data_IF_429344091374
#
_entry.id   IF_429344091374
#
_cell.length_a   1.000
_cell.length_b   1.000
_cell.length_c   1.000
_cell.angle_alpha   90.00
_cell.angle_beta   90.00
_cell.angle_gamma   90.00
#
_symmetry.space_group_name_H-M   'P 1'
#
loop_
_entity.id
_entity.type
_entity.pdbx_description
1 polymer ?
#
# COMPACT_ATOMS: atom_id res chain seq x y z
N UNK A 1 -13.75 -9.72 16.33
CA UNK A 1 -13.99 -9.93 14.31
C UNK A 1 -13.25 -8.78 13.90
N UNK A 2 -12.94 -8.58 12.47
CA UNK A 2 -12.54 -7.25 12.17
C UNK A 2 -13.06 -6.20 12.41
N UNK A 3 -14.86 -6.53 12.69
CA UNK A 3 -16.17 -5.18 12.49
C UNK A 3 -15.60 -4.68 13.95
N UNK A 4 -15.65 -5.65 15.01
CA UNK A 4 -15.15 -4.72 16.69
C UNK A 4 -14.18 -3.77 16.55
N UNK A 5 -12.60 -4.67 15.90
CA UNK A 5 -11.13 -4.05 15.66
C UNK A 5 -12.04 -2.59 14.93
N UNK A 6 -12.63 -2.63 13.96
CA UNK A 6 -12.83 -0.78 13.26
C UNK A 6 -13.89 -0.34 13.96
N UNK A 7 -14.59 -1.13 15.10
CA UNK A 7 -15.40 0.30 16.07
C UNK A 7 -14.14 0.61 17.33
N UNK A 8 -13.52 -0.47 17.56
CA UNK A 8 -12.54 0.20 18.88
C UNK A 8 -11.02 0.80 17.64
N UNK A 9 -11.29 0.64 17.07
CA UNK A 9 -9.90 1.75 16.12
C UNK A 9 -10.76 2.09 14.76
N UNK A 10 -11.02 3.45 14.88
CA UNK A 10 -11.72 3.53 13.02
C UNK A 10 -10.87 3.58 12.34
N UNK A 11 -9.95 4.49 12.08
CA UNK A 11 -8.53 4.37 11.36
C UNK A 11 -8.20 3.49 10.81
N UNK A 12 -8.42 3.80 9.30
CA UNK A 12 -7.78 2.10 8.43
C UNK A 12 -6.26 2.85 8.56
N UNK A 13 -5.71 3.85 8.60
CA UNK A 13 -4.38 3.67 8.91
C UNK A 13 -3.61 3.12 9.67
N UNK A 14 -4.31 3.77 11.05
CA UNK A 14 -3.94 2.45 12.44
C UNK A 14 -3.84 1.59 12.47
N UNK A 15 -5.00 1.00 11.84
CA UNK A 15 -5.13 -0.44 11.87
C UNK A 15 -4.25 -1.38 10.51
N UNK A 16 -3.52 -0.58 10.18
CA UNK A 16 -2.69 -1.24 9.01
C UNK A 16 -1.35 -0.83 8.81
N UNK A 17 -0.61 0.27 10.29
CA UNK A 17 0.43 0.75 10.29
C UNK A 17 0.82 0.25 11.93
N UNK A 18 -0.43 0.12 12.66
CA UNK A 18 -0.08 -0.12 14.03
C UNK A 18 0.24 -2.35 13.73
N UNK A 19 1.58 -2.59 14.73
CA UNK A 19 1.97 -4.11 14.33
C UNK A 19 1.17 -4.79 14.68
N UNK A 20 0.38 -4.69 16.34
CA UNK A 20 -0.15 -5.76 16.61
C UNK A 20 -1.60 -5.91 16.00
N UNK A 21 -2.28 -4.75 15.82
CA UNK A 21 -3.59 -4.62 14.97
C UNK A 21 -3.11 -5.60 13.80
N UNK A 22 -2.25 -5.47 12.69
CA UNK A 22 -1.75 -5.83 11.47
C UNK A 22 -1.64 -7.33 11.74
N UNK A 23 -0.73 -8.06 12.70
CA UNK A 23 -0.88 -9.12 12.54
C UNK A 23 -1.88 -9.82 13.67
N UNK A 24 -2.59 -9.05 14.33
CA UNK A 24 -4.16 -10.01 14.87
C UNK A 24 -5.22 -10.03 13.75
N UNK A 25 -5.39 -9.31 12.76
CA UNK A 25 -5.85 -8.89 11.73
C UNK A 25 -5.66 -10.10 10.48
N UNK A 26 -4.73 -10.05 10.39
CA UNK A 26 -4.08 -10.60 9.21
C UNK A 26 -4.05 -12.66 9.42
N UNK A 27 -4.41 -12.36 10.89
CA UNK A 27 -3.95 -14.22 11.44
C UNK A 27 -5.87 -14.24 11.85
N UNK A 28 -7.18 -13.47 11.48
CA UNK A 28 -7.79 -14.00 12.23
C UNK A 28 -8.72 -14.94 11.24
N UNK A 29 -8.28 -15.06 9.34
CA UNK A 29 -8.93 -16.18 8.66
C UNK A 29 -7.66 -17.31 9.15
N UNK A 30 -6.73 -17.26 9.10
CA UNK A 30 -5.56 -18.31 9.59
C UNK A 30 -6.27 -18.65 10.70
N UNK A 31 -6.31 -18.75 11.82
CA UNK A 31 -6.59 -18.98 13.29
C UNK A 31 -8.25 -20.00 13.05
N UNK A 32 -9.15 -19.61 11.88
CA UNK A 32 -10.07 -20.42 11.81
C UNK A 32 -10.11 -21.35 10.83
N UNK A 33 -9.44 -20.92 9.36
CA UNK A 33 -9.96 -22.21 8.45
C UNK A 33 -8.79 -22.83 7.95
N UNK A 34 -7.60 -22.24 8.99
CA UNK A 34 -5.80 -22.78 8.29
C UNK A 34 -5.73 -23.12 7.11
N UNK A 35 -5.75 -22.02 6.18
CA UNK A 35 -5.14 -22.03 4.39
C UNK A 35 -3.92 -22.36 4.62
N UNK A 36 -3.26 -22.39 3.15
CA UNK A 36 -1.56 -22.81 2.86
C UNK A 36 -1.41 -21.09 2.89
N UNK A 37 -2.16 -19.98 2.81
CA UNK A 37 -1.45 -18.88 2.82
C UNK A 37 -1.94 -17.69 3.66
N UNK A 38 -1.19 -16.78 4.64
CA UNK A 38 -2.20 -15.61 5.23
C UNK A 38 -1.14 -14.27 4.50
N UNK A 39 -2.02 -13.36 4.29
CA UNK A 39 -1.57 -12.40 3.48
C UNK A 39 -1.80 -11.19 4.64
N UNK A 40 -0.40 -10.63 4.64
CA UNK A 40 -0.26 -9.07 4.82
C UNK A 40 -1.80 -8.19 5.16
N UNK A 41 -2.29 -7.89 6.35
CA UNK A 41 -3.22 -6.98 6.34
C UNK A 41 -2.05 -5.05 6.26
N UNK A 42 -2.30 -4.62 5.26
CA UNK A 42 -1.83 -3.58 4.68
C UNK A 42 -2.79 -2.83 3.55
N UNK A 43 -2.13 -1.96 3.14
CA UNK A 43 -2.96 -0.91 1.85
C UNK A 43 -2.04 -0.70 0.63
N UNK A 44 -2.37 -1.03 -0.75
CA UNK A 44 -1.34 -1.00 -1.61
C UNK A 44 -0.90 0.53 -1.50
N UNK A 45 -1.19 1.36 -1.28
CA UNK A 45 -0.68 2.78 -1.17
C UNK A 45 0.38 2.87 -0.12
N UNK A 46 0.59 2.40 1.04
CA UNK A 46 1.16 2.37 1.97
C UNK A 46 2.51 2.80 1.60
N UNK A 47 3.10 2.55 0.70
CA UNK A 47 4.75 3.29 0.01
C UNK A 47 4.48 4.61 -0.23
N UNK A 48 3.33 5.48 -0.79
CA UNK A 48 3.43 6.52 -1.16
C UNK A 48 4.00 7.94 -0.12
N UNK A 49 3.95 7.46 0.98
CA UNK A 49 4.29 8.14 1.98
C UNK A 49 5.54 8.31 2.50
N UNK A 50 6.12 7.68 2.27
CA UNK A 50 7.76 7.53 2.10
C UNK A 50 8.16 8.00 0.88
N UNK A 51 7.79 7.78 -0.20
CA UNK A 51 7.78 8.43 -1.89
C UNK A 51 7.46 9.75 -1.60
N UNK A 52 7.45 10.83 -0.73
CA UNK A 52 7.03 12.32 -0.76
C UNK A 52 5.39 12.55 -1.28
N UNK A 53 4.78 11.79 -1.69
CA UNK A 53 3.27 11.57 -1.72
C UNK A 53 2.47 11.64 -0.54
N UNK A 54 2.06 12.19 0.01
CA UNK A 54 0.91 12.34 0.57
C UNK A 54 -0.46 12.52 0.70
N UNK A 55 -0.91 10.58 1.55
CA UNK A 55 -2.35 10.66 1.35
C UNK A 55 -2.88 10.31 2.36
N UNK A 56 -4.31 10.37 2.62
CA UNK A 56 -5.61 9.99 3.40
C UNK A 56 -5.97 8.41 2.73
N UNK A 57 -6.82 7.58 3.68
CA UNK A 57 -7.97 7.05 3.65
C UNK A 57 -9.41 7.72 4.60
N UNK A 58 -10.48 8.42 4.02
CA UNK A 58 -10.86 9.05 3.92
C UNK A 58 -12.64 7.95 4.58
N UNK A 59 -13.23 7.90 5.69
CA UNK A 59 -14.13 7.19 5.84
C UNK A 59 -15.60 7.35 4.72
N UNK A 60 -15.59 6.40 4.09
CA UNK A 60 -17.10 6.73 3.13
C UNK A 60 -16.62 7.60 1.70
N UNK A 61 -15.04 7.82 1.68
CA UNK A 61 -14.23 8.40 0.22
C UNK A 61 -13.57 7.21 0.10
N UNK A 62 -12.38 6.61 0.53
CA UNK A 62 -11.54 5.90 0.28
C UNK A 62 -10.33 6.70 0.09
N UNK A 63 -9.24 5.99 -0.62
CA UNK A 63 -7.93 7.30 -0.38
C UNK A 63 -8.39 8.02 -1.16
N UNK A 64 -7.20 9.49 -0.45
CA UNK A 64 -7.74 11.05 -0.90
C UNK A 64 -5.98 11.11 -1.07
N UNK A 65 -5.02 11.53 -2.09
CA UNK A 65 -3.98 11.97 -2.34
C UNK A 65 -4.22 13.65 -2.52
N UNK A 66 -3.38 13.97 -1.31
CA UNK A 66 -3.75 15.98 -1.31
C UNK A 66 -2.91 16.32 -2.36
N UNK A 67 -1.71 16.44 -3.05
CA UNK A 67 -1.69 16.99 -3.91
C UNK A 67 -1.24 16.53 -5.03
N UNK A 68 -2.54 16.06 -6.24
CA UNK A 68 -2.19 14.88 -7.17
C UNK A 68 -1.45 15.42 -8.28
N UNK A 69 -0.21 14.63 -8.90
CA UNK A 69 0.52 14.55 -9.89
C UNK A 69 -0.06 14.95 -11.10
N UNK A 70 0.42 15.94 -11.67
CA UNK A 70 -0.02 16.72 -13.04
C UNK A 70 1.09 17.27 -13.63
N UNK A 71 2.38 17.13 -13.51
CA UNK A 71 3.51 17.71 -14.44
C UNK A 71 4.80 17.01 -14.21
N UNK A 72 5.66 16.95 -15.25
CA UNK A 72 6.67 16.73 -15.00
C UNK A 72 7.59 17.02 -13.84
N UNK A 73 8.13 18.43 -13.33
CA UNK A 73 8.12 18.88 -12.15
C UNK A 73 7.75 18.26 -10.88
N UNK A 74 6.60 17.63 -10.66
CA UNK A 74 6.20 16.91 -9.61
C UNK A 74 6.56 15.95 -9.47
N UNK A 75 6.55 15.47 -10.68
CA UNK A 75 7.37 13.68 -10.78
C UNK A 75 8.98 13.55 -10.31
N UNK A 76 9.42 15.13 -10.67
CA UNK A 76 10.93 14.83 -9.99
C UNK A 76 11.02 15.25 -8.73
N UNK A 77 10.00 15.43 -7.59
CA UNK A 77 9.88 15.60 -6.45
C UNK A 77 9.13 14.10 -5.61
N UNK A 78 9.19 13.47 -6.46
CA UNK A 78 8.97 11.65 -5.96
C UNK A 78 9.99 11.07 -5.48
N UNK A 79 10.38 11.02 -4.28
CA UNK A 79 11.55 10.25 -3.56
C UNK A 79 11.64 8.71 -3.73
N UNK A 80 12.95 8.38 -3.71
CA UNK A 80 12.92 6.80 -3.87
C UNK A 80 12.48 6.18 -2.71
N UNK A 81 11.98 5.22 -2.13
CA UNK A 81 10.94 4.49 -1.60
C UNK A 81 12.09 3.56 -0.64
N UNK A 82 12.22 3.83 0.32
CA UNK A 82 13.38 3.38 1.23
C UNK A 82 12.59 2.54 3.05
N UNK A 83 12.20 1.05 2.71
CA UNK A 83 11.36 0.68 3.04
C UNK A 83 11.55 0.70 4.77
N UNK A 84 12.47 0.22 4.94
CA UNK A 84 13.47 0.61 6.05
C UNK A 84 13.12 1.88 7.27
N UNK A 85 13.43 2.81 6.26
CA UNK A 85 13.00 4.20 7.12
C UNK A 85 11.43 4.59 7.06
N UNK A 86 10.47 4.52 6.19
CA UNK A 86 9.49 4.79 5.86
C UNK A 86 7.90 3.64 6.58
N UNK A 87 8.98 2.20 6.37
CA UNK A 87 7.47 1.21 6.63
C UNK A 87 7.91 0.56 7.46
N UNK A 88 8.51 0.81 8.61
CA UNK A 88 9.21 -0.45 9.61
C UNK A 88 8.49 -1.46 9.75
N UNK A 89 7.18 -0.80 10.22
CA UNK A 89 6.26 -1.46 10.80
C UNK A 89 5.80 -2.92 10.17
N UNK A 90 5.78 -2.82 8.53
CA UNK A 90 5.92 -3.54 7.71
C UNK A 90 6.39 -5.24 8.07
N UNK A 91 7.40 -4.61 7.98
CA UNK A 91 8.83 -5.95 7.95
C UNK A 91 8.67 -6.55 9.20
N UNK A 92 8.36 -5.99 10.48
CA UNK A 92 8.04 -6.40 11.97
C UNK A 92 6.73 -7.43 11.65
N UNK A 93 5.44 -6.55 11.04
CA UNK A 93 4.47 -7.25 11.30
C UNK A 93 4.79 -9.13 10.21
N UNK A 94 5.62 -8.99 9.17
CA UNK A 94 5.83 -9.99 8.44
C UNK A 94 6.43 -11.22 8.76
N UNK A 95 7.67 -10.62 9.71
CA UNK A 95 8.23 -11.49 10.84
C UNK A 95 7.57 -12.00 11.51
N UNK A 96 6.71 -11.19 12.53
CA UNK A 96 5.73 -11.68 13.46
C UNK A 96 4.87 -13.09 12.88
N UNK A 97 4.00 -12.57 11.01
CA UNK A 97 3.72 -13.71 10.86
C UNK A 97 4.21 -14.78 10.39
N UNK A 98 5.53 -14.60 9.79
CA UNK A 98 6.36 -15.74 9.42
C UNK A 98 6.82 -16.79 10.79
N UNK A 99 6.39 -16.01 12.08
CA UNK A 99 7.32 -16.79 13.12
C UNK A 99 5.27 -17.51 13.62
N UNK A 100 4.83 -17.00 13.58
CA UNK A 100 3.17 -17.58 13.67
C UNK A 100 2.84 -18.79 13.08
N UNK A 101 2.24 -18.79 12.11
CA UNK A 101 2.29 -19.47 10.87
C UNK A 101 3.03 -20.81 11.04
N UNK A 102 4.29 -20.97 11.21
CA UNK A 102 5.24 -22.28 11.12
C UNK A 102 5.11 -22.84 12.19
N UNK A 103 4.40 -22.56 13.55
CA UNK A 103 4.18 -23.46 14.65
C UNK A 103 3.26 -24.70 13.63
N UNK A 104 1.86 -24.45 13.30
CA UNK A 104 0.73 -25.21 13.12
C UNK A 104 0.52 -25.38 11.63
N UNK A 105 0.88 -24.99 10.52
CA UNK A 105 0.17 -25.31 9.39
C UNK A 105 1.71 -24.94 7.87
N UNK A 106 2.77 -24.98 8.25
CA UNK A 106 3.78 -24.03 7.37
C UNK A 106 3.06 -23.21 6.44
N UNK A 107 1.89 -22.71 6.75
CA UNK A 107 0.91 -21.83 6.14
C UNK A 107 2.24 -20.36 5.34
N UNK A 108 2.42 -19.90 3.75
CA UNK A 108 3.15 -18.95 3.52
C UNK A 108 2.96 -17.62 3.77
N UNK A 109 3.68 -17.00 4.03
CA UNK A 109 3.55 -15.91 4.25
C UNK A 109 3.34 -14.56 2.80
N UNK A 110 2.38 -14.22 2.84
CA UNK A 110 1.97 -13.06 1.19
C UNK A 110 2.30 -11.49 1.87
N UNK A 111 2.95 -11.23 1.25
CA UNK A 111 3.44 -9.70 1.66
C UNK A 111 2.92 -9.19 -0.05
N UNK A 112 2.33 -7.79 -0.50
CA UNK A 112 2.05 -7.05 -1.59
C UNK A 112 2.45 -5.83 -1.25
N UNK A 113 2.25 -5.39 -2.60
CA UNK A 113 2.23 -4.27 -3.15
C UNK A 113 1.56 -3.91 -4.57
N UNK A 114 1.01 -2.26 -4.41
CA UNK A 114 0.38 -2.05 -5.66
C UNK A 114 1.36 -1.99 -6.48
N UNK A 115 0.74 -2.53 -7.98
CA UNK A 115 1.87 -2.34 -9.32
C UNK A 115 2.25 -0.80 -9.44
N UNK A 116 3.39 -0.29 -10.36
CA UNK A 116 3.24 0.84 -10.67
C UNK A 116 2.16 1.72 -11.30
N UNK A 117 1.25 1.33 -12.41
CA UNK A 117 0.52 1.60 -13.37
C UNK A 117 -0.66 2.23 -12.44
N UNK A 118 -1.11 1.30 -11.18
CA UNK A 118 -2.21 1.16 -10.75
C UNK A 118 -1.93 2.58 -9.20
N UNK A 119 -0.31 2.19 -8.83
CA UNK A 119 -0.23 3.77 -8.25
C UNK A 119 -0.18 4.92 -8.76
N UNK A 120 0.36 5.26 -9.65
CA UNK A 120 0.74 6.20 -10.44
C UNK A 120 -1.16 6.72 -10.64
N UNK A 121 -2.17 5.72 -11.15
CA UNK A 121 -3.52 5.93 -11.20
C UNK A 121 -3.93 6.92 -10.24
N UNK A 122 -3.44 6.44 -9.05
CA UNK A 122 -4.17 6.96 -7.63
C UNK A 122 -3.80 8.23 -7.48
N UNK A 123 -2.37 8.48 -7.71
CA UNK A 123 -1.04 9.58 -7.79
C UNK A 123 -2.24 10.44 -8.14
N UNK A 124 -2.27 10.23 -10.25
CA UNK A 124 -2.52 11.23 -10.92
C UNK A 124 -4.03 12.10 -10.65
N UNK A 125 -4.83 10.35 -10.14
CA UNK A 125 -6.45 10.96 -10.30
C UNK A 125 -6.96 11.70 -8.98
N UNK A 126 -5.89 11.85 -7.88
CA UNK A 126 -6.01 12.05 -7.00
C UNK A 126 -6.51 11.20 -5.89
N UNK A 127 -6.82 9.90 -6.18
CA UNK A 127 -7.85 8.92 -5.33
C UNK A 127 -8.74 7.89 -6.29
N UNK A 128 -9.97 7.54 -5.95
CA UNK A 128 -10.69 6.75 -6.66
C UNK A 128 -11.16 7.18 -7.36
N UNK A 129 -10.68 6.66 -8.87
CA UNK A 129 -11.63 6.79 -10.16
C UNK A 129 -12.26 5.98 -11.12
N UNK A 130 -13.25 6.16 -11.15
CA UNK A 130 -14.09 5.36 -12.55
C UNK A 130 -14.00 5.12 -13.62
N UNK A 131 -13.46 6.43 -14.22
CA UNK A 131 -13.26 6.79 -15.87
C UNK A 131 -11.59 6.33 -16.16
N UNK A 132 -11.07 6.81 -14.84
CA UNK A 132 -9.50 6.76 -15.21
C UNK A 132 -8.91 7.76 -16.30
N UNK A 133 -9.75 9.26 -16.52
CA UNK A 133 -9.31 10.29 -17.77
C UNK A 133 -8.43 10.98 -17.26
N UNK A 134 -7.84 11.27 -16.37
CA UNK A 134 -6.64 11.95 -15.87
C UNK A 134 -5.20 11.34 -16.31
N UNK A 135 -5.35 10.07 -15.62
CA UNK A 135 -4.54 9.39 -15.99
C UNK A 135 -3.96 8.86 -17.26
N UNK A 136 -5.01 8.34 -18.18
CA UNK A 136 -5.27 8.15 -19.10
C UNK A 136 -4.74 9.30 -20.38
N UNK A 137 -5.47 10.53 -20.38
CA UNK A 137 -5.01 11.88 -20.83
C UNK A 137 -3.11 12.27 -20.68
N UNK A 138 -3.37 12.38 -19.37
CA UNK A 138 -1.70 12.41 -19.11
C UNK A 138 -1.07 11.04 -19.95
N UNK A 139 -1.34 9.73 -20.20
CA UNK A 139 -0.41 8.63 -20.94
C UNK A 139 -0.96 9.19 -22.39
N UNK A 140 -1.52 9.24 -22.71
CA UNK A 140 -1.79 9.84 -24.20
C UNK A 140 -1.12 11.09 -24.75
N UNK A 141 -1.17 12.13 -24.04
CA UNK A 141 -0.16 13.31 -24.08
C UNK A 141 1.11 13.98 -23.58
N UNK A 142 1.38 13.03 -22.84
CA UNK A 142 2.79 13.14 -22.18
C UNK A 142 3.07 11.55 -21.85
N UNK A 143 3.81 11.12 -22.60
CA UNK A 143 3.79 9.79 -22.93
C UNK A 143 5.34 9.28 -21.54
N UNK A 144 5.93 10.49 -22.32
CA UNK A 144 7.52 10.40 -21.04
C UNK A 144 7.39 10.52 -20.10
N UNK A 145 6.44 11.11 -19.54
CA UNK A 145 6.01 11.65 -17.94
C UNK A 145 5.53 10.58 -17.00
N UNK A 146 4.87 10.01 -17.91
CA UNK A 146 4.18 8.54 -17.25
C UNK A 146 5.03 7.72 -17.30
N UNK A 147 5.69 7.04 -18.43
CA UNK A 147 6.05 5.79 -18.74
C UNK A 147 8.32 5.92 -18.18
N UNK A 148 8.53 7.18 -18.05
CA UNK A 148 9.74 7.09 -17.96
C UNK A 148 10.08 7.89 -16.47
N UNK A 149 9.19 8.66 -15.85
CA UNK A 149 9.73 9.50 -14.56
C UNK A 149 8.76 8.89 -13.86
N UNK A 150 7.11 8.78 -13.37
CA UNK A 150 6.43 8.12 -12.40
C UNK A 150 6.17 6.57 -12.22
N UNK A 151 6.36 6.23 -13.48
CA UNK A 151 5.87 4.68 -13.49
C UNK A 151 7.92 3.84 -12.84
N UNK A 152 8.73 4.52 -13.69
CA UNK A 152 10.05 4.10 -13.15
C UNK A 152 10.52 4.37 -11.72
N UNK A 153 9.95 5.80 -11.44
CA UNK A 153 9.81 5.68 -9.84
C UNK A 153 9.22 4.65 -8.66
N UNK A 154 8.33 4.71 -9.15
CA UNK A 154 7.43 3.03 -8.41
C UNK A 154 8.00 1.76 -8.71
N UNK A 155 8.60 1.68 -9.76
CA UNK A 155 9.30 0.09 -9.49
C UNK A 155 10.51 0.19 -8.74
N UNK A 156 11.20 0.90 -8.52
CA UNK A 156 12.03 0.55 -7.41
C UNK A 156 11.26 -0.04 -6.19
N UNK A 157 10.15 -0.57 -5.61
CA UNK A 157 9.46 -0.45 -4.85
C UNK A 157 10.01 -1.53 -4.05
N UNK A 158 11.20 -2.19 -2.80
CA UNK A 158 11.66 -3.21 -2.26
C UNK A 158 11.00 -3.85 -1.21
N UNK A 159 8.90 -3.60 -1.04
CA UNK A 159 8.10 -4.00 -0.25
C UNK A 159 8.52 -5.99 -0.35
N UNK A 160 8.73 -6.15 -1.14
CA UNK A 160 8.40 -7.89 -1.68
C UNK A 160 9.54 -8.44 -1.23
N UNK A 161 10.72 -7.63 -1.03
CA UNK A 161 11.95 -8.27 -0.37
C UNK A 161 12.44 -8.40 1.08
N UNK A 162 11.72 -7.90 1.96
CA UNK A 162 11.44 -7.66 3.34
C UNK A 162 11.05 -8.97 3.93
#
# INVERSE_FOLDING_TARGET
SYQVICEKYPSFRERSENVDLVVEISLQPWKVFKPDGVILFSDILTPLSGMNIPFDIVKGKGPVIFDPVHSASQVDEVREFIPEDSVPYVGEALTILRKEVRVDNKAAVLGFVGAPFTLASYVVEGGSSKHFSKIKRLAFSEPKVIFYHLTLSLRHNKLVTM
#
